data_IF_603757688618
#
_entry.id   IF_603757688618
#
_cell.length_a   1.000
_cell.length_b   1.000
_cell.length_c   1.000
_cell.angle_alpha   90.00
_cell.angle_beta   90.00
_cell.angle_gamma   90.00
#
_symmetry.space_group_name_H-M   'P 1'
#
loop_
_entity.id
_entity.type
_entity.pdbx_description
1 polymer ?
#
# COMPACT_ATOMS: atom_id res chain seq x y z
N UNK A 1 7.15 13.61 -14.61
CA UNK A 1 7.39 13.61 -13.05
C UNK A 1 6.86 14.23 -12.26
N UNK A 2 5.85 13.79 -11.56
CA UNK A 2 5.19 14.85 -10.44
C UNK A 2 6.45 14.33 -9.13
N UNK A 3 6.96 15.25 -8.84
CA UNK A 3 7.60 15.16 -7.42
C UNK A 3 6.80 14.75 -5.56
N UNK A 4 7.15 14.78 -4.88
CA UNK A 4 6.31 14.36 -3.68
C UNK A 4 5.52 15.06 -3.05
N UNK A 5 5.92 16.20 -3.20
CA UNK A 5 5.21 17.76 -2.96
C UNK A 5 4.02 17.99 -3.75
N UNK A 6 3.96 17.80 -4.95
CA UNK A 6 3.41 17.81 -6.10
C UNK A 6 1.93 16.81 -5.67
N UNK A 7 2.67 15.61 -5.41
CA UNK A 7 1.22 14.19 -4.94
C UNK A 7 0.86 14.69 -3.91
N UNK A 8 1.23 15.45 -2.80
CA UNK A 8 0.56 15.77 -1.67
C UNK A 8 -0.03 17.45 -1.41
N UNK A 9 -0.05 18.21 -2.60
CA UNK A 9 -0.86 18.96 -3.15
C UNK A 9 -1.97 18.82 -3.78
N UNK A 10 -1.80 17.94 -4.93
CA UNK A 10 -2.97 16.90 -5.49
C UNK A 10 -3.96 16.27 -4.23
N UNK A 11 -3.31 15.30 -3.59
CA UNK A 11 -4.42 14.98 -2.77
C UNK A 11 -4.90 15.57 -1.35
N UNK A 12 -4.53 16.81 -1.22
CA UNK A 12 -4.99 17.73 -0.32
C UNK A 12 -5.96 18.35 -1.29
N UNK A 13 -5.66 18.86 -2.35
CA UNK A 13 -6.56 19.43 -3.59
C UNK A 13 -7.90 18.76 -3.48
N UNK A 14 -7.25 17.35 -3.88
CA UNK A 14 -9.24 16.74 -4.06
C UNK A 14 -9.58 15.85 -3.12
N UNK A 15 -9.00 15.70 -1.54
CA UNK A 15 -9.61 15.53 -0.35
C UNK A 15 -10.03 16.70 0.35
N UNK A 16 -8.85 17.48 0.73
CA UNK A 16 -9.24 19.27 1.67
C UNK A 16 -9.51 18.13 3.19
N UNK A 17 -9.68 19.26 3.66
CA UNK A 17 -9.94 18.91 5.63
C UNK A 17 -10.99 17.98 5.61
N UNK A 18 -11.81 17.26 4.81
CA UNK A 18 -13.11 16.52 4.77
C UNK A 18 -12.58 14.67 5.02
N UNK A 19 -11.57 14.73 5.31
CA UNK A 19 -11.04 13.28 4.77
C UNK A 19 -9.77 13.08 6.06
N UNK A 20 -9.42 12.12 7.06
CA UNK A 20 -8.50 11.94 7.96
C UNK A 20 -7.53 10.90 7.20
N UNK A 21 -6.54 11.29 7.03
CA UNK A 21 -5.40 10.33 6.15
C UNK A 21 -4.71 9.33 7.05
N UNK A 22 -4.75 8.18 6.60
CA UNK A 22 -4.08 7.42 7.00
C UNK A 22 -2.96 6.61 5.73
N UNK A 23 -1.52 6.62 6.06
CA UNK A 23 -0.31 6.32 5.15
C UNK A 23 0.33 5.24 5.80
N UNK A 24 1.02 3.98 4.49
CA UNK A 24 1.28 3.11 4.74
C UNK A 24 2.18 3.14 3.50
N UNK A 25 3.11 2.15 3.39
CA UNK A 25 3.63 2.47 2.12
C UNK A 25 5.06 0.99 1.89
N UNK A 26 5.91 1.33 1.27
CA UNK A 26 7.49 1.11 1.21
C UNK A 26 7.93 1.13 2.17
N UNK A 27 8.73 0.30 3.49
CA UNK A 27 9.81 0.27 4.06
C UNK A 27 11.13 0.96 3.18
N UNK A 28 11.03 0.41 2.01
CA UNK A 28 12.78 1.77 1.29
C UNK A 28 12.26 2.87 1.82
N UNK A 29 11.36 3.82 1.75
CA UNK A 29 10.70 5.01 1.86
C UNK A 29 11.11 5.88 2.93
N UNK A 30 11.75 4.74 3.33
CA UNK A 30 12.24 5.58 4.82
C UNK A 30 13.52 5.53 4.60
N UNK A 31 14.20 5.53 3.35
CA UNK A 31 15.79 5.71 3.19
C UNK A 31 15.95 7.22 2.90
N UNK A 32 16.51 7.70 3.57
CA UNK A 32 17.44 9.10 3.37
C UNK A 32 17.27 9.20 1.52
N UNK A 33 16.70 9.81 0.98
CA UNK A 33 16.77 10.34 -0.41
C UNK A 33 17.75 11.40 -0.72
N UNK A 34 18.72 11.14 -1.53
CA UNK A 34 19.73 11.91 -1.92
C UNK A 34 19.24 13.05 -3.14
N UNK A 35 17.81 12.97 -3.23
CA UNK A 35 17.20 14.06 -4.12
C UNK A 35 15.80 15.01 -2.95
N UNK A 36 16.24 14.54 -1.50
CA UNK A 36 15.56 15.28 -0.80
C UNK A 36 16.60 16.31 -0.22
N UNK A 37 17.03 17.43 0.00
CA UNK A 37 17.74 18.10 0.95
C UNK A 37 17.49 17.69 2.57
N UNK A 38 18.37 18.40 2.92
CA UNK A 38 17.80 18.40 4.79
C UNK A 38 17.75 16.97 5.68
N UNK A 39 18.09 15.83 4.52
CA UNK A 39 17.81 14.80 5.67
C UNK A 39 16.54 13.89 5.86
N UNK A 40 16.11 14.82 4.63
CA UNK A 40 14.37 14.33 4.32
C UNK A 40 14.43 12.81 3.74
N UNK A 41 13.25 12.17 4.41
CA UNK A 41 12.54 11.37 3.45
C UNK A 41 11.50 11.58 3.15
N UNK A 42 10.96 10.52 2.25
CA UNK A 42 9.68 10.52 1.16
C UNK A 42 8.43 11.08 2.59
N UNK A 43 8.87 10.05 3.52
CA UNK A 43 7.49 9.56 4.77
C UNK A 43 7.62 10.69 5.71
N UNK A 44 8.64 11.73 5.97
CA UNK A 44 8.61 12.74 6.31
C UNK A 44 7.91 14.18 5.54
N UNK A 45 8.14 14.27 4.63
CA UNK A 45 7.36 15.19 3.81
C UNK A 45 5.74 14.91 3.69
N UNK A 46 5.61 13.73 4.03
CA UNK A 46 3.96 13.25 3.55
C UNK A 46 3.70 14.04 4.88
N UNK A 47 4.39 13.34 6.21
CA UNK A 47 3.67 13.76 7.25
C UNK A 47 3.87 15.37 7.89
N UNK A 48 4.41 15.90 7.18
CA UNK A 48 4.62 17.44 7.36
C UNK A 48 3.28 18.08 6.91
N UNK A 49 3.07 17.68 4.82
CA UNK A 49 2.34 18.13 3.82
C UNK A 49 1.22 17.88 4.67
N UNK A 50 0.79 16.36 4.79
CA UNK A 50 -0.91 16.33 5.17
C UNK A 50 -1.16 16.23 6.74
N UNK A 51 -0.38 16.75 7.34
CA UNK A 51 -0.90 16.69 9.09
C UNK A 51 -0.82 15.76 9.99
N UNK A 52 -0.07 14.42 9.01
CA UNK A 52 -0.64 12.88 9.91
C UNK A 52 0.09 12.81 11.06
N UNK A 53 0.21 13.56 12.19
CA UNK A 53 0.64 12.94 13.58
C UNK A 53 1.19 11.20 13.53
N UNK A 54 0.21 10.64 14.20
CA UNK A 54 0.58 9.37 14.65
C UNK A 54 -0.30 8.44 13.75
N UNK A 55 -0.78 9.10 11.89
CA UNK A 55 -1.55 8.45 10.43
C UNK A 55 0.00 7.88 10.18
N UNK A 56 0.63 7.78 10.59
CA UNK A 56 2.21 7.23 9.43
C UNK A 56 2.37 5.77 9.85
N UNK A 57 1.77 4.57 9.23
CA UNK A 57 2.09 3.46 9.90
C UNK A 57 3.20 2.54 8.98
N UNK A 58 4.43 2.97 8.65
CA UNK A 58 5.62 2.06 8.09
C UNK A 58 6.23 1.20 8.28
N UNK A 59 6.80 -0.18 8.01
CA UNK A 59 6.99 -1.49 9.35
C UNK A 59 8.50 -1.06 8.73
N UNK A 60 9.35 -1.61 9.97
CA UNK A 60 10.55 -1.34 9.19
C UNK A 60 11.39 -2.15 8.41
N UNK A 61 10.46 -3.23 8.23
CA UNK A 61 10.89 -3.84 6.74
C UNK A 61 10.04 -4.57 5.95
N UNK A 62 9.81 -4.69 4.59
CA UNK A 62 8.59 -5.10 4.31
C UNK A 62 8.16 -6.80 3.79
N UNK A 63 6.72 -6.80 4.26
CA UNK A 63 6.41 -8.06 4.74
C UNK A 63 6.75 -8.84 3.46
N UNK A 64 7.24 -10.59 3.66
CA UNK A 64 6.87 -11.32 2.84
C UNK A 64 6.32 -11.76 1.80
N UNK A 65 6.47 -11.67 0.71
CA UNK A 65 5.76 -11.89 -0.62
C UNK A 65 4.59 -12.67 -0.20
N UNK A 66 5.00 -14.08 0.40
CA UNK A 66 4.63 -15.25 0.40
C UNK A 66 3.29 -15.06 1.19
N UNK A 67 3.47 -14.48 2.98
CA UNK A 67 2.69 -13.43 3.95
C UNK A 67 1.59 -12.73 3.44
N UNK A 68 2.06 -11.93 2.58
CA UNK A 68 1.23 -10.64 2.14
C UNK A 68 -0.04 -11.51 1.35
N UNK A 69 0.68 -12.12 0.49
CA UNK A 69 -0.68 -12.72 -0.40
C UNK A 69 -1.33 -13.57 0.01
N UNK A 70 -0.43 -14.32 0.79
CA UNK A 70 -2.15 -15.07 1.95
C UNK A 70 -3.10 -14.77 2.70
N UNK A 71 -2.65 -13.44 3.12
CA UNK A 71 -3.27 -12.51 3.70
C UNK A 71 -4.15 -11.62 2.60
N UNK A 72 -3.61 -11.04 1.99
CA UNK A 72 -4.66 -10.51 0.62
C UNK A 72 -5.53 -11.84 -0.52
N UNK A 73 -4.86 -12.28 -0.14
CA UNK A 73 -5.91 -13.47 -0.62
C UNK A 73 -7.28 -13.92 0.41
N UNK A 74 -6.71 -14.37 1.44
CA UNK A 74 -7.91 -14.35 2.66
C UNK A 74 -8.86 -13.01 3.02
N UNK A 75 -8.10 -12.20 2.49
CA UNK A 75 -9.50 -10.51 2.97
C UNK A 75 -9.86 -10.62 1.92
N UNK A 76 -9.68 -11.19 0.31
CA UNK A 76 -10.95 -11.06 -0.39
C UNK A 76 -11.58 -12.18 -0.85
N UNK A 77 -11.27 -13.40 -0.18
CA UNK A 77 -12.17 -14.41 -0.14
C UNK A 77 -13.20 -14.76 0.81
N UNK A 78 -12.73 -13.91 2.21
CA UNK A 78 -13.67 -13.23 3.35
C UNK A 78 -14.08 -13.11 3.91
N UNK A 79 -13.67 -11.17 3.75
CA UNK A 79 -14.18 -10.08 4.22
C UNK A 79 -15.44 -9.60 3.30
N UNK A 80 -16.22 -9.52 3.83
CA UNK A 80 -17.95 -9.57 2.91
C UNK A 80 -17.69 -7.90 2.64
N UNK A 81 -17.14 -7.06 3.24
CA UNK A 81 -17.21 -6.04 3.16
C UNK A 81 -16.34 -5.10 2.19
N UNK A 82 -15.29 -5.66 1.94
CA UNK A 82 -14.14 -5.42 0.78
C UNK A 82 -14.59 -5.35 -0.73
N UNK A 83 -14.58 -4.07 -0.89
CA UNK A 83 -14.93 -3.85 -2.34
C UNK A 83 -14.44 -2.47 -2.97
N UNK A 84 -14.12 -2.91 -4.36
CA UNK A 84 -12.94 -2.30 -5.12
C UNK A 84 -14.13 -1.62 -6.11
N UNK A 85 -14.18 -0.18 -6.03
CA UNK A 85 -14.81 0.67 -7.17
C UNK A 85 -13.96 -0.07 -8.37
N UNK A 86 -14.47 -0.61 -9.63
CA UNK A 86 -14.28 -0.93 -10.93
C UNK A 86 -14.40 0.42 -11.62
N UNK A 87 -14.54 1.04 -11.72
CA UNK A 87 -15.16 2.23 -12.53
C UNK A 87 -13.70 3.39 -11.84
N UNK A 88 -13.67 3.67 -10.48
CA UNK A 88 -12.94 4.54 -9.93
C UNK A 88 -11.24 3.91 -9.41
N UNK A 89 -11.25 2.36 -10.06
CA UNK A 89 -9.96 2.24 -9.73
C UNK A 89 -9.70 0.93 -11.07
N UNK A 90 -9.08 1.11 -12.22
CA UNK A 90 -9.03 0.70 -13.11
C UNK A 90 -7.89 -0.22 -13.41
N UNK A 91 -6.83 0.35 -12.79
CA UNK A 91 -5.74 -0.07 -12.99
C UNK A 91 -5.22 -0.78 -11.52
N UNK A 92 -5.79 -1.00 -10.70
CA UNK A 92 -5.94 -1.56 -9.47
C UNK A 92 -5.97 -3.15 -10.42
N UNK A 93 -7.63 -3.02 -10.66
CA UNK A 93 -8.86 -4.04 -11.26
C UNK A 93 -7.43 -4.73 -12.23
N UNK A 94 -6.82 -3.86 -13.32
CA UNK A 94 -5.67 -4.86 -14.00
C UNK A 94 -4.69 -5.53 -13.80
N UNK A 95 -4.51 -4.55 -12.78
CA UNK A 95 -3.18 -5.46 -11.99
C UNK A 95 -3.82 -6.46 -10.77
N UNK A 96 -5.11 -7.00 -10.24
CA UNK A 96 -5.50 -8.33 -9.65
C UNK A 96 -5.79 -9.05 -10.87
N UNK A 97 -6.29 -8.95 -11.95
CA UNK A 97 -6.55 -9.49 -12.76
C UNK A 97 -4.94 -10.16 -13.18
N UNK A 98 -4.31 -9.50 -14.31
CA UNK A 98 -3.02 -9.59 -15.12
C UNK A 98 -1.97 -9.81 -14.41
N UNK A 99 -1.45 -9.71 -13.49
CA UNK A 99 -0.66 -10.08 -12.52
C UNK A 99 0.00 -11.39 -12.66
N UNK A 100 0.95 -11.86 -12.88
CA UNK A 100 1.36 -12.80 -12.71
C UNK A 100 2.48 -13.30 -11.49
N UNK A 101 2.60 -14.61 -11.27
CA UNK A 101 3.63 -14.53 -9.69
C UNK A 101 4.75 -15.61 -11.31
N UNK A 102 6.13 -15.72 -10.56
CA UNK A 102 7.30 -15.89 -10.94
C UNK A 102 6.93 -17.81 -10.01
N UNK A 103 7.98 -18.70 -10.15
CA UNK A 103 8.47 -20.11 -9.80
C UNK A 103 8.09 -19.94 -8.22
N UNK A 104 8.68 -18.59 -7.71
CA UNK A 104 8.73 -18.61 -6.02
C UNK A 104 7.44 -17.88 -5.76
N UNK A 105 6.72 -17.48 -6.53
CA UNK A 105 5.61 -16.77 -6.01
C UNK A 105 5.60 -15.47 -5.51
N UNK A 106 6.35 -14.77 -6.08
CA UNK A 106 6.73 -13.27 -6.10
C UNK A 106 5.92 -13.00 -7.29
N UNK A 107 5.87 -11.46 -7.52
CA UNK A 107 5.45 -10.81 -8.72
C UNK A 107 6.24 -10.67 -9.57
N UNK A 108 5.89 -11.09 -10.80
CA UNK A 108 7.00 -11.27 -12.09
C UNK A 108 6.95 -9.70 -12.79
N UNK A 109 7.80 -9.16 -12.48
CA UNK A 109 8.05 -7.92 -12.82
C UNK A 109 8.96 -7.81 -14.11
N UNK A 110 9.54 -9.06 -14.46
CA UNK A 110 10.57 -8.70 -15.89
C UNK A 110 9.95 -9.15 -16.89
N UNK A 111 8.63 -9.25 -17.40
CA UNK A 111 7.91 -8.64 -18.32
C UNK A 111 7.58 -7.18 -18.55
N UNK A 112 7.12 -6.73 -17.11
CA UNK A 112 6.36 -5.43 -17.64
C UNK A 112 6.73 -4.72 -16.31
N UNK A 113 7.63 -4.06 -15.83
CA UNK A 113 8.47 -3.03 -14.75
C UNK A 113 7.28 -2.45 -14.23
N UNK A 114 5.86 -1.83 -14.97
CA UNK A 114 5.00 -1.24 -14.20
C UNK A 114 3.78 -2.08 -13.68
N UNK A 115 3.55 -3.22 -13.93
CA UNK A 115 2.96 -4.17 -13.27
C UNK A 115 3.18 -4.61 -11.69
N UNK A 116 2.37 -4.25 -10.94
CA UNK A 116 2.38 -4.98 -9.94
C UNK A 116 2.57 -3.77 -8.49
N UNK A 117 2.44 -2.83 -9.27
CA UNK A 117 2.59 -1.34 -8.40
C UNK A 117 1.40 -1.04 -7.23
N UNK A 118 0.20 -1.22 -7.96
CA UNK A 118 -0.67 -1.10 -7.10
C UNK A 118 -1.37 -2.76 -6.04
N UNK A 119 -0.43 -3.56 -6.46
CA UNK A 119 -1.25 -4.31 -5.59
C UNK A 119 -0.03 -4.59 -4.87
N UNK A 120 1.34 -4.32 -4.70
CA UNK A 120 2.03 -4.13 -3.34
C UNK A 120 1.47 -2.94 -2.70
N UNK A 121 1.17 -1.77 -3.17
CA UNK A 121 0.30 -0.96 -2.57
C UNK A 121 -0.89 -1.64 -1.38
N UNK A 122 -1.76 -2.35 -2.14
CA UNK A 122 -2.59 -3.03 -1.67
C UNK A 122 -2.37 -3.66 -0.54
N UNK A 123 -1.27 -4.78 -0.74
CA UNK A 123 -0.38 -5.57 0.39
C UNK A 123 -0.07 -4.68 1.62
N UNK A 124 0.63 -3.57 0.79
CA UNK A 124 1.28 -2.77 2.14
C UNK A 124 -0.05 -2.42 2.84
N UNK A 125 -1.17 -1.91 2.74
CA UNK A 125 -2.34 -1.70 3.12
C UNK A 125 -2.87 -2.86 4.20
N UNK A 126 -2.66 -4.01 3.87
CA UNK A 126 -3.99 -4.70 4.41
C UNK A 126 -2.26 -5.32 5.31
N UNK A 127 -1.19 -5.36 5.50
CA UNK A 127 -0.22 -5.62 6.10
C UNK A 127 0.05 -4.95 7.19
N UNK A 128 -0.84 -3.39 6.94
CA UNK A 128 -0.34 -2.16 8.07
C UNK A 128 -1.78 -2.55 8.78
N UNK A 129 -2.88 -2.90 8.77
CA UNK A 129 -4.10 -2.11 9.67
C UNK A 129 -5.16 -3.91 9.39
N UNK A 130 -4.24 -5.08 8.36
CA UNK A 130 -5.62 -5.99 8.93
C UNK A 130 -4.33 -7.76 9.09
N UNK A 131 -3.23 -7.25 9.43
CA UNK A 131 -2.18 -8.01 9.88
C UNK A 131 -3.04 -9.35 10.82
N UNK A 132 -3.48 -9.18 11.53
CA UNK A 132 -4.48 -9.72 12.55
C UNK A 132 -5.76 -10.64 12.28
N UNK A 133 -6.26 -10.13 10.85
CA UNK A 133 -7.42 -10.61 10.31
C UNK A 133 -6.95 -12.20 10.41
N UNK A 134 -6.34 -13.17 9.88
CA UNK A 134 -5.84 -14.63 9.71
C UNK A 134 -6.03 -14.63 11.27
N UNK A 135 -5.60 -14.47 12.14
CA UNK A 135 -5.61 -14.85 13.50
C UNK A 135 -7.21 -15.08 14.03
N UNK A 136 -7.58 -13.63 14.36
CA UNK A 136 -9.17 -13.69 14.68
C UNK A 136 -9.91 -14.24 14.03
N UNK A 137 -9.84 -14.51 12.77
CA UNK A 137 -10.81 -15.44 11.75
C UNK A 137 -10.65 -17.10 12.53
N UNK A 138 -9.71 -17.38 12.55
CA UNK A 138 -9.27 -18.96 12.77
C UNK A 138 -9.64 -18.63 14.51
N UNK A 139 -9.22 -18.19 15.37
CA UNK A 139 -9.65 -18.14 16.87
C UNK A 139 -11.59 -18.35 16.58
N UNK A 140 -12.48 -17.45 15.85
CA UNK A 140 -13.38 -17.72 15.57
C UNK A 140 -14.10 -18.62 14.89
N UNK A 141 -13.67 -19.95 14.34
CA UNK A 141 -14.24 -21.17 13.34
C UNK A 141 -13.89 -22.22 14.64
N UNK A 142 -13.05 -21.57 15.79
CA UNK A 142 -13.16 -22.88 16.73
C UNK A 142 -14.23 -22.91 17.64
#
# INVERSE_FOLDING_TARGET
NSDIYQLCDAIIAEYGDNYYFRVTGDASGNNRSAMVGDNLNYYKIIIKKLKLEDQLFVPAANPLHRNSRVLTNSLFSRHTDLIIDEEGCPFLIADLKFVECNESGEIDKKKDKYKGHLIDCLRYYFNSWHSDFLRKYNEASD
#
